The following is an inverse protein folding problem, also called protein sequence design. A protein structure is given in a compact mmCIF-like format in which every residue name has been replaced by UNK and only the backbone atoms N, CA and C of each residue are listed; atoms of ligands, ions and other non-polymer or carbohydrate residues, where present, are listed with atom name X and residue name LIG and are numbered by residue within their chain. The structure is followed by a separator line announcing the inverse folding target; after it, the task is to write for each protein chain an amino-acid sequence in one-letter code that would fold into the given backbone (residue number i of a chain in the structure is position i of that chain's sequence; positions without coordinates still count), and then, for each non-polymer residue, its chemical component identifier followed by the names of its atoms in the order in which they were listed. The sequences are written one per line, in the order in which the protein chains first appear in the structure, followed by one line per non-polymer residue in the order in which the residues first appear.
data_IF_271143318934
#
_entry.id   IF_271143318934
#
_cell.length_a   1.000
_cell.length_b   1.000
_cell.length_c   1.000
_cell.angle_alpha   90.00
_cell.angle_beta   90.00
_cell.angle_gamma   90.00
#
_symmetry.space_group_name_H-M   'P 1'
#
loop_
_entity.id
_entity.type
_entity.pdbx_description
1 polymer ?
#
# COMPACT_ATOMS: atom_id res chain seq x y z
N UNK A 1 -29.80 -29.68 -56.12
CA UNK A 1 -29.51 -29.87 -55.36
C UNK A 1 -28.37 -28.87 -54.76
N UNK A 2 -28.52 -27.62 -54.68
CA UNK A 2 -27.02 -27.16 -54.05
C UNK A 2 -26.61 -27.61 -53.38
N UNK A 3 -25.23 -28.24 -53.72
CA UNK A 3 -23.71 -28.01 -51.96
C UNK A 3 -23.55 -27.03 -51.74
N UNK A 4 -23.76 -26.30 -51.27
CA UNK A 4 -22.99 -25.32 -50.64
C UNK A 4 -21.92 -25.45 -49.46
N UNK A 5 -20.54 -25.68 -50.19
CA UNK A 5 -19.28 -25.06 -49.40
C UNK A 5 -19.46 -25.53 -47.76
N UNK A 6 -18.80 -26.15 -47.52
CA UNK A 6 -18.21 -27.17 -46.09
C UNK A 6 -16.71 -26.44 -45.49
N UNK A 7 -16.83 -24.84 -46.03
CA UNK A 7 -15.66 -24.50 -46.19
C UNK A 7 -15.35 -23.04 -45.49
N UNK A 8 -16.07 -22.59 -44.63
CA UNK A 8 -16.13 -20.96 -44.17
C UNK A 8 -16.47 -20.84 -42.84
N UNK A 9 -16.33 -21.83 -41.90
CA UNK A 9 -16.19 -20.85 -40.42
C UNK A 9 -15.34 -22.13 -39.35
N UNK A 10 -13.99 -22.43 -39.85
CA UNK A 10 -12.67 -22.42 -38.82
C UNK A 10 -13.47 -20.98 -37.80
N UNK A 11 -13.83 -21.12 -36.99
CA UNK A 11 -13.91 -20.54 -35.40
C UNK A 11 -12.72 -20.37 -35.02
N UNK A 12 -11.98 -19.62 -35.36
CA UNK A 12 -10.24 -19.26 -34.37
C UNK A 12 -10.70 -19.32 -32.77
N UNK A 13 -11.85 -19.83 -32.05
CA UNK A 13 -11.64 -19.57 -30.90
C UNK A 13 -10.57 -19.77 -30.27
N UNK A 14 -9.65 -18.78 -29.92
CA UNK A 14 -8.46 -18.28 -29.52
C UNK A 14 -8.17 -18.45 -27.89
N UNK A 15 -7.45 -18.96 -27.34
CA UNK A 15 -7.67 -19.72 -25.85
C UNK A 15 -7.56 -18.63 -24.90
N UNK A 16 -8.11 -18.46 -23.54
CA UNK A 16 -7.60 -18.47 -22.59
C UNK A 16 -6.57 -17.32 -22.39
N UNK A 17 -6.63 -16.05 -21.72
CA UNK A 17 -6.10 -15.54 -20.97
C UNK A 17 -6.73 -14.60 -20.10
N UNK A 18 -7.69 -15.25 -18.94
CA UNK A 18 -7.77 -14.67 -17.81
C UNK A 18 -6.90 -14.53 -17.36
N UNK A 19 -6.35 -13.11 -17.34
CA UNK A 19 -4.86 -12.62 -17.11
C UNK A 19 -5.76 -11.88 -15.52
N UNK A 20 -5.02 -13.00 -14.51
CA UNK A 20 -5.43 -12.85 -13.11
C UNK A 20 -4.23 -11.81 -12.62
N UNK A 21 -5.00 -10.67 -12.61
CA UNK A 21 -3.71 -9.70 -12.35
C UNK A 21 -4.35 -8.96 -11.03
N UNK A 22 -4.19 -9.68 -10.02
CA UNK A 22 -4.70 -9.55 -8.93
C UNK A 22 -3.98 -7.70 -8.38
N UNK A 23 -4.34 -6.68 -9.33
CA UNK A 23 -3.67 -5.41 -8.82
C UNK A 23 -4.55 -4.56 -7.50
N UNK A 24 -4.34 -5.43 -6.84
CA UNK A 24 -5.50 -5.30 -5.44
C UNK A 24 -4.39 -4.26 -4.56
N UNK A 25 -3.29 -4.45 -4.54
CA UNK A 25 -2.18 -4.38 -2.91
C UNK A 25 -1.28 -3.28 -3.21
N UNK A 26 -1.10 -2.80 -4.41
CA UNK A 26 0.02 -1.68 -4.40
C UNK A 26 0.09 -0.24 -4.63
N UNK A 27 -1.36 0.39 -4.71
CA UNK A 27 -1.66 1.23 -4.63
C UNK A 27 -2.06 2.28 -3.74
N UNK A 28 -2.78 2.01 -2.65
CA UNK A 28 -3.50 2.69 -1.36
C UNK A 28 -3.85 1.94 -0.21
N UNK A 29 -2.70 2.08 0.56
CA UNK A 29 -2.69 2.22 1.98
C UNK A 29 -2.72 3.08 2.31
N UNK A 30 -3.95 4.07 2.18
CA UNK A 30 -4.32 5.39 2.79
C UNK A 30 -4.43 6.11 4.20
N UNK A 31 -4.49 5.26 4.70
CA UNK A 31 -4.73 4.87 6.65
C UNK A 31 -2.90 4.65 7.20
N UNK A 32 -2.55 3.95 6.49
CA UNK A 32 -1.03 3.76 6.78
C UNK A 32 -0.06 5.11 6.46
N UNK A 33 -0.22 5.25 5.10
CA UNK A 33 0.55 6.82 4.43
C UNK A 33 0.05 7.96 5.51
N UNK A 34 -1.15 8.15 5.53
CA UNK A 34 -2.31 8.98 6.88
C UNK A 34 -1.24 8.97 8.00
N UNK A 35 -1.25 7.75 8.31
CA UNK A 35 -0.29 7.52 9.82
C UNK A 35 0.75 7.91 9.61
N UNK A 36 1.49 7.94 8.94
CA UNK A 36 2.93 8.40 8.80
C UNK A 36 2.79 10.31 9.16
N UNK A 37 2.44 10.59 8.14
CA UNK A 37 2.16 12.03 8.14
C UNK A 37 1.05 12.26 9.79
N UNK A 38 0.85 12.02 10.14
CA UNK A 38 0.01 12.56 11.53
C UNK A 38 1.30 12.33 12.69
N UNK A 39 1.94 10.64 12.77
CA UNK A 39 2.94 11.01 13.45
C UNK A 39 4.29 11.55 13.60
N UNK A 40 4.74 12.32 12.30
CA UNK A 40 5.50 13.67 11.97
C UNK A 40 4.78 14.85 12.46
N UNK A 41 3.89 14.59 12.29
CA UNK A 41 2.53 16.10 12.60
C UNK A 41 2.85 16.00 14.24
N UNK A 42 2.71 15.13 14.65
CA UNK A 42 2.80 14.81 16.16
C UNK A 42 3.87 14.86 17.30
N UNK A 43 4.86 14.46 16.34
CA UNK A 43 6.52 14.61 16.57
C UNK A 43 6.93 16.29 16.62
N UNK A 44 6.59 17.08 15.57
CA UNK A 44 6.64 17.99 15.56
C UNK A 44 6.21 19.06 16.56
N UNK A 45 4.79 19.11 16.88
CA UNK A 45 4.09 19.49 18.02
C UNK A 45 4.72 19.07 19.09
N UNK A 46 5.43 18.01 19.44
CA UNK A 46 6.02 17.40 20.97
C UNK A 46 7.37 18.44 20.74
N UNK A 47 7.99 18.17 19.96
CA UNK A 47 9.05 18.74 19.61
C UNK A 47 8.98 20.16 20.47
N UNK A 48 8.01 20.74 19.86
CA UNK A 48 8.00 22.38 20.60
C UNK A 48 7.66 22.47 22.11
N UNK A 49 6.96 21.52 22.14
CA UNK A 49 6.54 21.24 24.06
C UNK A 49 7.25 21.58 24.38
N UNK A 50 7.36 22.23 26.03
CA UNK A 50 8.13 23.18 26.67
C UNK A 50 9.43 21.99 27.32
N UNK A 51 10.72 21.63 27.28
CA UNK A 51 11.65 20.49 27.39
C UNK A 51 11.31 19.93 28.97
N UNK A 52 11.58 18.86 28.89
CA UNK A 52 11.58 17.90 30.36
C UNK A 52 10.57 18.23 31.62
N UNK A 53 9.41 17.72 31.19
CA UNK A 53 8.29 17.61 32.05
C UNK A 53 8.87 15.75 32.76
N UNK A 54 9.70 15.70 33.17
CA UNK A 54 10.74 14.25 33.61
C UNK A 54 11.11 13.38 32.75
N UNK A 55 11.71 13.95 31.65
CA UNK A 55 12.07 13.02 30.30
C UNK A 55 11.11 12.08 29.51
N UNK A 56 9.90 12.56 30.14
CA UNK A 56 8.61 11.90 29.26
C UNK A 56 8.64 12.66 27.39
N UNK A 57 8.88 13.95 27.72
CA UNK A 57 8.94 14.78 26.04
C UNK A 57 9.79 13.79 25.49
N UNK A 58 10.83 13.87 25.76
CA UNK A 58 12.20 12.56 24.71
C UNK A 58 11.81 10.98 24.83
N UNK A 59 11.16 10.85 26.06
CA UNK A 59 10.53 8.98 26.20
C UNK A 59 9.50 9.08 24.90
N UNK A 60 8.76 10.27 24.60
CA UNK A 60 7.75 9.83 23.85
C UNK A 60 8.29 10.52 22.63
N UNK A 61 9.03 11.31 21.87
CA UNK A 61 9.84 11.69 20.72
C UNK A 61 10.13 9.85 20.39
N UNK A 62 10.90 9.62 21.01
CA UNK A 62 11.67 8.14 21.00
C UNK A 62 10.61 6.85 20.50
N UNK A 63 9.17 7.19 21.13
CA UNK A 63 7.89 6.06 21.11
C UNK A 63 7.64 6.70 19.53
N UNK A 64 7.56 7.95 19.20
CA UNK A 64 6.94 8.04 18.28
C UNK A 64 7.52 8.00 16.62
N UNK A 65 9.24 8.04 16.65
CA UNK A 65 9.90 7.53 16.06
C UNK A 65 9.59 5.99 15.54
N UNK A 66 9.82 5.47 16.74
CA UNK A 66 9.57 3.88 16.61
C UNK A 66 8.26 3.77 15.87
N UNK A 67 7.26 4.34 16.12
CA UNK A 67 6.01 4.04 15.53
C UNK A 67 6.07 4.61 14.14
N UNK A 68 6.60 5.64 13.74
CA UNK A 68 7.12 5.27 12.23
C UNK A 68 7.82 4.18 11.68
N UNK A 69 8.77 4.15 12.18
CA UNK A 69 9.50 3.05 12.08
C UNK A 69 8.73 2.13 11.47
N UNK A 70 8.24 1.05 12.20
CA UNK A 70 7.13 0.21 12.11
C UNK A 70 5.98 0.40 11.11
N UNK A 71 5.23 1.31 11.07
CA UNK A 71 4.19 1.70 9.65
C UNK A 71 5.44 1.99 8.36
N UNK A 72 6.22 2.53 8.33
CA UNK A 72 7.15 2.53 7.21
C UNK A 72 7.12 0.94 6.92
N UNK A 73 8.01 0.22 7.47
CA UNK A 73 8.16 -1.16 7.69
C UNK A 73 6.52 -2.15 7.25
N UNK A 74 5.80 -1.75 7.76
CA UNK A 74 4.63 -2.64 7.25
C UNK A 74 3.99 -2.17 5.74
N UNK A 75 4.36 -1.07 5.67
CA UNK A 75 4.30 -0.15 4.31
C UNK A 75 5.19 -0.78 3.22
N UNK A 76 6.45 -1.11 3.31
CA UNK A 76 7.24 -1.78 2.52
C UNK A 76 7.01 -3.67 2.59
N UNK A 77 6.36 -4.29 3.58
CA UNK A 77 5.95 -5.25 3.74
C UNK A 77 5.02 -5.34 2.75
N UNK A 78 3.79 -4.61 3.02
CA UNK A 78 2.80 -4.56 1.74
C UNK A 78 3.30 -4.44 0.64
N UNK A 79 4.10 -3.52 0.46
CA UNK A 79 4.22 -3.08 -1.11
C UNK A 79 5.19 -4.57 -1.84
N UNK A 80 5.35 -5.64 -1.23
CA UNK A 80 6.31 -6.76 -2.09
C UNK A 80 7.54 -7.33 -1.10
N UNK A 81 6.84 -7.29 -0.10
CA UNK A 81 8.32 -8.14 0.31
C UNK A 81 8.72 -9.73 -0.11
#
# INVERSE_FOLDING_TARGET
MKLSSAARRLGLGAALTAGIGIGYALGAQPHMTATVTMLQSARAELAQATPNKGGHRERALALIDQAIGEVRAGIAFAAGG
#
